data_IF_866586712591
#
_entry.id   IF_866586712591
#
_cell.length_a   1.000
_cell.length_b   1.000
_cell.length_c   1.000
_cell.angle_alpha   90.00
_cell.angle_beta   90.00
_cell.angle_gamma   90.00
#
_symmetry.space_group_name_H-M   'P 1'
#
loop_
_entity.id
_entity.type
_entity.pdbx_description
1 polymer ?
#
# COMPACT_ATOMS: atom_id res chain seq x y z
N UNK A 1 44.75 42.64 0.21
CA UNK A 1 44.56 41.21 0.27
C UNK A 1 42.95 40.42 0.68
N UNK A 2 42.33 40.15 -0.18
CA UNK A 2 40.50 40.08 0.27
C UNK A 2 40.73 38.94 0.20
N UNK A 3 40.15 38.18 1.15
CA UNK A 3 40.04 36.66 1.25
C UNK A 3 38.61 36.82 1.28
N UNK A 4 38.04 36.38 0.18
CA UNK A 4 36.84 36.02 -0.15
C UNK A 4 36.35 34.06 0.43
N UNK A 5 36.02 34.02 1.56
CA UNK A 5 36.10 32.81 2.33
C UNK A 5 34.69 32.31 1.74
N UNK A 6 34.82 31.59 1.08
CA UNK A 6 34.08 30.56 0.56
C UNK A 6 33.41 29.72 1.63
N UNK A 7 32.38 30.28 2.79
CA UNK A 7 31.98 28.99 3.55
C UNK A 7 30.94 28.04 3.27
N UNK A 8 31.76 26.91 3.20
CA UNK A 8 31.42 25.46 2.63
C UNK A 8 30.30 24.99 3.32
N UNK A 9 28.84 24.51 2.37
CA UNK A 9 27.60 24.17 3.22
C UNK A 9 28.31 23.26 4.15
N UNK A 10 28.18 23.10 5.65
CA UNK A 10 28.16 22.07 6.64
C UNK A 10 27.05 22.24 6.94
N UNK A 11 26.24 21.18 7.05
CA UNK A 11 24.56 20.69 7.68
C UNK A 11 24.30 20.84 9.11
N UNK A 12 23.76 22.13 9.56
CA UNK A 12 23.66 22.54 10.55
C UNK A 12 22.57 21.62 10.84
N UNK A 13 22.97 20.98 11.62
CA UNK A 13 21.84 20.01 12.59
C UNK A 13 21.72 20.94 13.49
N UNK A 14 20.71 21.51 13.23
CA UNK A 14 19.37 22.88 13.84
C UNK A 14 17.89 21.97 14.96
N UNK A 15 18.49 22.14 16.00
CA UNK A 15 16.92 21.94 16.83
C UNK A 15 16.30 23.36 17.27
N UNK A 16 15.19 23.70 17.81
CA UNK A 16 14.54 24.69 18.31
C UNK A 16 13.96 24.23 19.59
N UNK A 17 14.62 24.55 20.44
CA UNK A 17 14.78 23.94 22.18
C UNK A 17 13.81 25.26 23.04
N UNK A 18 12.97 24.90 23.74
CA UNK A 18 12.55 25.74 24.75
C UNK A 18 13.30 25.59 25.99
N UNK A 19 13.95 26.48 26.94
CA UNK A 19 14.82 26.31 28.04
C UNK A 19 13.39 26.13 29.32
N UNK A 20 13.42 24.99 29.88
CA UNK A 20 12.13 25.28 30.87
C UNK A 20 12.91 25.80 32.38
N UNK A 21 14.23 25.12 32.41
CA UNK A 21 14.84 25.96 33.58
C UNK A 21 16.31 25.82 33.82
N UNK A 22 16.67 26.80 34.41
CA UNK A 22 18.42 26.76 34.33
C UNK A 22 18.69 27.31 33.25
N UNK A 23 20.05 28.18 33.17
CA UNK A 23 20.58 29.30 32.21
C UNK A 23 21.57 27.94 31.32
N UNK A 24 21.37 28.13 29.94
CA UNK A 24 21.95 27.52 29.09
C UNK A 24 23.02 28.74 28.69
N UNK A 25 24.19 28.42 28.65
CA UNK A 25 25.56 29.05 27.86
C UNK A 25 25.81 28.42 26.80
N UNK A 26 26.76 29.00 26.03
CA UNK A 26 27.60 28.37 25.09
C UNK A 26 28.62 27.55 25.42
N UNK A 27 28.85 26.51 24.26
CA UNK A 27 29.73 25.52 24.54
C UNK A 27 29.25 24.83 25.87
N UNK A 28 28.07 24.55 26.21
CA UNK A 28 27.32 23.57 26.84
C UNK A 28 26.72 22.43 26.39
N UNK A 29 26.91 20.83 26.94
CA UNK A 29 26.83 19.18 26.56
C UNK A 29 25.49 19.23 26.85
N UNK A 30 24.96 18.92 25.85
CA UNK A 30 23.65 18.51 25.82
C UNK A 30 23.15 17.12 25.61
N UNK A 31 22.15 16.23 26.11
CA UNK A 31 21.83 15.10 25.78
C UNK A 31 20.38 14.62 25.84
N UNK A 32 19.81 14.56 24.57
CA UNK A 32 18.19 14.44 24.02
C UNK A 32 18.33 13.08 23.51
N UNK A 33 17.47 12.41 24.18
CA UNK A 33 17.16 10.85 23.82
C UNK A 33 18.18 9.99 23.48
N UNK A 34 18.59 9.77 22.42
CA UNK A 34 19.60 8.57 21.86
C UNK A 34 20.76 9.21 21.05
N UNK A 35 21.00 10.98 21.22
CA UNK A 35 21.74 12.09 21.16
C UNK A 35 22.45 12.71 22.01
N UNK A 36 23.39 13.25 21.32
CA UNK A 36 24.37 14.54 22.57
C UNK A 36 24.50 15.48 21.00
N UNK A 37 24.97 16.42 21.71
CA UNK A 37 25.08 17.72 20.92
C UNK A 37 25.87 18.70 21.96
N UNK A 38 27.11 19.44 21.13
CA UNK A 38 27.63 20.23 22.07
C UNK A 38 27.62 21.85 21.66
N UNK A 39 26.44 22.77 22.27
CA UNK A 39 26.05 24.01 21.93
C UNK A 39 27.20 24.86 21.29
N UNK A 40 27.12 24.49 20.07
CA UNK A 40 27.96 25.90 19.48
C UNK A 40 27.88 27.13 19.23
N UNK A 41 26.42 27.24 19.07
CA UNK A 41 25.91 28.53 18.69
C UNK A 41 24.55 28.29 18.83
N UNK A 42 24.12 29.73 20.09
CA UNK A 42 22.17 30.04 20.17
C UNK A 42 21.59 30.95 19.16
N UNK A 43 20.76 30.65 18.98
CA UNK A 43 20.29 31.72 17.90
C UNK A 43 18.70 31.81 18.59
N UNK A 44 18.35 32.78 18.44
CA UNK A 44 17.20 33.15 18.86
C UNK A 44 15.88 33.45 17.46
N UNK A 45 14.74 33.83 17.49
CA UNK A 45 14.02 33.34 16.42
C UNK A 45 14.06 34.51 15.42
N UNK A 46 14.85 35.51 15.46
CA UNK A 46 15.36 37.00 14.94
C UNK A 46 16.67 36.10 13.90
N UNK A 47 17.06 35.49 14.33
CA UNK A 47 18.37 34.52 13.91
C UNK A 47 19.75 35.27 14.53
N UNK A 48 19.70 36.15 15.48
CA UNK A 48 20.34 37.09 16.34
C UNK A 48 21.13 35.83 17.49
N UNK A 49 22.42 36.09 17.10
CA UNK A 49 23.43 35.01 17.89
C UNK A 49 23.38 35.34 19.63
N UNK A 50 22.89 34.43 20.64
CA UNK A 50 23.08 34.35 21.67
C UNK A 50 24.10 34.26 22.96
N UNK A 51 24.25 34.68 23.96
CA UNK A 51 25.37 34.03 24.45
C UNK A 51 25.06 33.35 25.62
N UNK A 52 23.94 33.41 26.19
CA UNK A 52 22.77 33.07 27.43
C UNK A 52 21.84 32.89 26.99
N UNK A 53 21.12 31.52 27.12
CA UNK A 53 19.36 31.52 27.49
C UNK A 53 19.11 31.50 28.70
N UNK A 54 17.54 31.86 28.73
CA UNK A 54 16.90 32.10 30.10
C UNK A 54 15.97 31.25 30.33
N UNK A 55 15.48 30.43 31.29
CA UNK A 55 14.03 29.67 31.46
C UNK A 55 12.66 30.52 30.84
N UNK A 56 12.19 30.01 29.56
CA UNK A 56 11.41 30.15 28.88
C UNK A 56 11.82 31.11 27.59
N UNK A 57 12.88 31.01 27.58
CA UNK A 57 13.68 31.60 26.20
C UNK A 57 13.81 29.83 25.03
N UNK A 58 13.14 30.45 24.07
CA UNK A 58 13.05 29.37 22.67
C UNK A 58 14.30 29.82 21.70
N UNK A 59 14.67 28.90 22.12
CA UNK A 59 16.38 28.97 21.26
C UNK A 59 16.70 28.16 19.98
N UNK A 60 17.37 28.43 18.66
CA UNK A 60 18.07 27.41 17.67
C UNK A 60 18.87 27.16 17.91
N UNK A 61 19.45 25.83 18.43
CA UNK A 61 20.67 25.24 19.00
C UNK A 61 21.14 24.12 17.69
N UNK A 62 22.54 25.16 17.66
CA UNK A 62 23.64 23.88 16.14
C UNK A 62 24.71 23.87 17.26
N UNK A 63 24.68 22.25 16.92
CA UNK A 63 26.24 21.43 17.41
C UNK A 63 25.67 19.78 17.52
N UNK A 64 24.68 19.44 17.75
CA UNK A 64 23.87 18.18 17.32
C UNK A 64 24.27 17.35 16.59
N UNK A 65 25.25 16.07 17.41
CA UNK A 65 25.80 15.01 16.55
C UNK A 65 24.88 14.41 15.37
N UNK A 66 23.31 13.94 16.02
CA UNK A 66 22.83 13.74 15.56
C UNK A 66 21.17 14.32 15.85
N UNK A 67 20.32 14.24 15.13
CA UNK A 67 19.11 15.45 14.94
C UNK A 67 18.09 14.31 16.23
N UNK A 68 17.74 14.94 17.50
CA UNK A 68 16.79 14.75 18.66
C UNK A 68 15.06 14.45 17.77
N UNK A 69 14.74 13.69 18.53
CA UNK A 69 13.25 13.40 17.91
C UNK A 69 12.90 14.72 18.45
N UNK A 70 11.26 14.87 17.83
CA UNK A 70 10.31 16.19 18.22
C UNK A 70 9.85 15.87 19.80
N UNK A 71 9.62 16.74 20.47
CA UNK A 71 9.08 16.58 21.91
C UNK A 71 9.94 16.37 23.04
N UNK A 72 11.38 15.37 22.78
CA UNK A 72 12.44 15.12 23.81
C UNK A 72 12.62 16.02 24.71
N UNK A 73 13.00 15.44 26.36
CA UNK A 73 13.63 16.28 26.98
C UNK A 73 14.99 16.26 26.97
N UNK A 74 15.69 17.29 27.20
CA UNK A 74 17.48 17.57 27.01
C UNK A 74 17.67 18.04 28.14
N UNK A 75 19.01 17.17 28.50
CA UNK A 75 19.39 17.31 29.76
C UNK A 75 21.21 17.99 29.71
N UNK A 76 21.41 19.10 30.71
CA UNK A 76 22.88 19.44 30.77
C UNK A 76 24.03 18.45 31.10
N UNK A 77 24.83 18.00 30.80
CA UNK A 77 25.87 17.53 31.52
C UNK A 77 27.36 18.12 31.35
N UNK A 78 27.91 18.10 32.43
CA UNK A 78 29.12 18.68 32.32
C UNK A 78 30.55 17.97 31.85
N UNK A 79 30.43 16.86 31.06
CA UNK A 79 31.57 16.79 30.18
C UNK A 79 31.28 15.94 29.04
N UNK A 80 31.93 15.64 27.63
CA UNK A 80 31.88 15.33 26.73
C UNK A 80 31.62 13.59 27.15
N UNK A 81 32.52 12.99 27.63
CA UNK A 81 32.49 11.46 27.92
C UNK A 81 31.10 11.28 28.89
N UNK A 82 30.83 12.01 29.49
CA UNK A 82 29.46 11.58 30.29
C UNK A 82 28.20 11.11 29.36
N UNK A 83 27.99 12.69 28.56
CA UNK A 83 27.21 12.57 27.28
C UNK A 83 27.00 11.04 26.38
N UNK A 84 28.13 10.67 26.36
CA UNK A 84 28.55 9.22 25.50
C UNK A 84 28.43 8.33 25.93
N UNK A 85 28.49 8.31 27.74
CA UNK A 85 27.96 7.03 28.11
C UNK A 85 26.81 6.66 28.50
N UNK A 86 26.20 8.31 28.44
CA UNK A 86 24.62 8.13 28.63
C UNK A 86 24.48 7.87 28.07
N UNK A 87 24.24 8.02 25.95
CA UNK A 87 23.80 7.83 25.05
C UNK A 87 24.15 6.17 24.76
N UNK A 88 25.53 5.74 24.42
CA UNK A 88 25.93 4.11 24.82
C UNK A 88 25.01 4.08 25.26
N UNK A 89 24.81 3.73 26.58
CA UNK A 89 23.55 3.29 27.82
C UNK A 89 22.54 2.84 26.73
N UNK A 90 21.91 4.30 27.00
CA UNK A 90 20.29 4.14 26.25
C UNK A 90 20.32 3.21 24.86
N UNK A 91 21.42 3.69 24.25
CA UNK A 91 21.14 3.24 22.59
C UNK A 91 21.22 1.39 23.20
N UNK A 92 21.99 0.85 23.60
CA UNK A 92 22.74 -0.83 24.24
C UNK A 92 21.68 -1.24 25.18
N UNK A 93 20.49 0.05 25.64
CA UNK A 93 19.41 -0.79 26.36
C UNK A 93 17.80 -0.52 25.43
N UNK A 94 17.94 -0.30 24.39
CA UNK A 94 16.67 0.18 22.94
C UNK A 94 17.04 -1.19 22.70
N UNK A 95 18.49 -1.69 22.10
CA UNK A 95 18.76 -2.43 21.31
C UNK A 95 18.31 -3.98 21.97
N UNK A 96 18.82 -4.33 23.10
CA UNK A 96 18.32 -5.48 24.45
C UNK A 96 17.10 -5.63 24.26
N UNK A 97 16.47 -4.38 24.30
CA UNK A 97 14.72 -4.28 24.34
C UNK A 97 13.90 -5.27 22.95
N UNK A 98 14.64 -4.70 21.86
CA UNK A 98 14.42 -4.78 20.66
C UNK A 98 14.73 -6.69 20.43
N UNK A 99 15.62 -6.48 20.79
CA UNK A 99 16.38 -8.44 20.57
C UNK A 99 15.55 -9.22 21.41
N UNK A 100 15.32 -8.61 22.53
CA UNK A 100 13.94 -9.52 23.49
C UNK A 100 12.67 -9.86 22.49
N UNK A 101 11.55 -8.65 22.34
CA UNK A 101 10.83 -8.20 21.57
C UNK A 101 11.03 -9.72 19.97
N UNK A 102 12.02 -8.91 19.24
CA UNK A 102 12.23 -10.20 18.13
C UNK A 102 12.68 -11.58 18.75
N UNK A 103 13.13 -11.82 19.80
CA UNK A 103 13.45 -13.31 19.92
C UNK A 103 11.82 -14.24 20.80
N UNK A 104 10.80 -13.32 21.28
CA UNK A 104 9.64 -13.53 21.85
C UNK A 104 9.43 -13.73 20.07
N UNK A 105 8.77 -12.73 19.23
CA UNK A 105 8.40 -13.40 17.79
C UNK A 105 9.14 -14.37 17.21
N UNK A 106 10.43 -14.34 17.05
CA UNK A 106 10.98 -15.78 16.34
C UNK A 106 10.63 -16.84 16.92
N UNK A 107 10.44 -17.16 18.08
CA UNK A 107 10.03 -18.44 19.40
C UNK A 107 8.62 -18.57 18.93
N UNK A 108 7.74 -17.44 19.17
CA UNK A 108 6.03 -17.96 18.54
C UNK A 108 6.23 -18.40 17.14
N UNK A 109 6.88 -17.78 16.16
CA UNK A 109 6.84 -18.60 14.85
C UNK A 109 7.43 -19.60 14.36
N UNK A 110 8.24 -19.91 15.32
CA UNK A 110 9.21 -21.50 15.31
C UNK A 110 8.26 -22.07 16.40
N UNK A 111 7.44 -22.26 16.65
CA UNK A 111 6.43 -22.75 17.97
C UNK A 111 5.77 -23.49 16.82
N UNK A 112 5.07 -22.61 16.17
CA UNK A 112 3.40 -22.23 14.98
C UNK A 112 4.66 -23.52 14.05
N UNK A 113 5.29 -23.32 13.48
CA UNK A 113 6.46 -24.43 12.18
C UNK A 113 6.67 -25.59 12.78
N UNK A 114 7.00 -25.61 14.17
CA UNK A 114 6.94 -26.78 15.01
C UNK A 114 6.03 -28.02 15.25
N UNK A 115 4.26 -27.28 15.18
CA UNK A 115 3.31 -27.50 15.29
C UNK A 115 2.40 -28.38 14.11
N UNK A 116 2.97 -27.28 12.91
CA UNK A 116 2.65 -28.12 11.74
C UNK A 116 3.56 -28.86 11.47
N UNK A 117 4.81 -29.12 11.47
CA UNK A 117 5.84 -29.93 11.34
C UNK A 117 5.62 -31.52 12.21
N UNK A 118 4.99 -31.21 13.77
CA UNK A 118 4.66 -32.57 14.09
C UNK A 118 3.15 -32.89 14.05
N UNK A 119 2.34 -32.29 13.03
CA UNK A 119 1.02 -32.60 13.00
C UNK A 119 1.59 -33.42 11.46
N UNK A 120 1.83 -32.91 10.67
CA UNK A 120 2.87 -33.49 9.04
C UNK A 120 3.50 -34.81 9.66
N UNK A 121 4.02 -34.67 10.22
CA UNK A 121 4.68 -36.05 10.65
C UNK A 121 3.49 -37.48 11.38
N UNK A 122 2.66 -36.72 12.43
CA UNK A 122 1.82 -37.80 12.49
C UNK A 122 0.88 -38.36 11.83
N UNK A 123 0.71 -37.59 10.87
CA UNK A 123 -0.42 -37.76 8.90
C UNK A 123 0.81 -38.68 8.40
N UNK A 124 2.19 -38.74 8.52
CA UNK A 124 3.34 -39.62 8.02
C UNK A 124 2.67 -40.99 8.87
N UNK A 125 3.04 -40.82 9.69
CA UNK A 125 2.72 -42.48 10.76
C UNK A 125 1.62 -42.72 11.02
N UNK A 126 0.35 -42.48 10.76
CA UNK A 126 -0.99 -42.71 10.31
C UNK A 126 -1.55 -43.03 8.81
N UNK A 127 0.02 -42.99 7.67
CA UNK A 127 -0.37 -43.36 6.26
C UNK A 127 0.80 -44.76 6.45
N UNK A 128 -0.13 -45.96 6.14
CA UNK A 128 0.95 -46.99 6.16
C UNK A 128 2.06 -46.92 4.71
N UNK A 129 2.82 -48.22 4.99
CA UNK A 129 3.80 -48.05 4.21
C UNK A 129 3.76 -47.60 2.67
N UNK A 130 2.30 -47.69 1.86
CA UNK A 130 2.14 -47.39 0.58
C UNK A 130 1.78 -46.06 0.41
N UNK A 131 1.83 -45.40 1.34
CA UNK A 131 1.21 -43.74 1.02
C UNK A 131 2.95 -42.99 1.55
N UNK A 132 3.73 -43.15 2.06
CA UNK A 132 4.78 -43.02 2.03
C UNK A 132 5.96 -42.29 1.17
N UNK A 133 6.02 -42.65 -0.14
CA UNK A 133 5.92 -41.75 -1.42
C UNK A 133 5.55 -40.96 -1.96
N UNK A 134 4.44 -40.68 -1.56
CA UNK A 134 2.96 -39.38 -2.17
C UNK A 134 3.78 -38.49 -0.90
N UNK A 135 3.93 -38.43 0.30
CA UNK A 135 4.26 -37.85 1.39
C UNK A 135 5.64 -36.75 1.44
N UNK A 136 6.41 -37.22 0.68
CA UNK A 136 7.92 -36.40 0.74
C UNK A 136 7.47 -35.40 -0.72
N UNK A 137 6.99 -35.76 -1.70
CA UNK A 137 6.89 -34.91 -3.35
C UNK A 137 5.71 -33.85 -2.40
N UNK A 138 4.55 -33.97 -1.87
CA UNK A 138 3.73 -32.94 -1.21
C UNK A 138 3.94 -31.91 -0.20
N UNK A 139 5.76 -32.48 0.94
CA UNK A 139 5.63 -31.78 1.01
C UNK A 139 6.88 -30.49 0.76
N UNK A 140 7.83 -30.91 -0.24
CA UNK A 140 8.20 -30.20 -1.04
C UNK A 140 7.43 -29.79 -1.84
N UNK A 141 6.58 -30.03 -2.77
CA UNK A 141 5.24 -29.48 -3.30
C UNK A 141 4.90 -28.11 -2.81
N UNK A 142 4.24 -28.33 -1.48
CA UNK A 142 4.12 -27.20 -0.28
C UNK A 142 4.89 -26.34 -0.17
N UNK A 143 5.92 -26.74 0.34
CA UNK A 143 7.48 -25.68 0.08
C UNK A 143 7.88 -24.99 -0.74
N UNK A 144 7.38 -25.07 -2.16
CA UNK A 144 7.65 -24.67 -3.27
C UNK A 144 5.87 -23.68 -3.78
N UNK A 145 5.05 -24.59 -3.21
CA UNK A 145 4.09 -23.21 -3.15
C UNK A 145 3.70 -22.58 -2.52
N UNK A 146 4.31 -22.03 -0.73
CA UNK A 146 4.80 -21.41 -0.01
C UNK A 146 5.90 -20.45 -0.57
N UNK A 147 7.13 -20.89 -1.18
CA UNK A 147 8.03 -19.98 -1.51
C UNK A 147 7.39 -19.21 -2.53
N UNK A 148 6.79 -19.67 -3.54
CA UNK A 148 5.83 -19.39 -4.87
C UNK A 148 5.10 -18.21 -4.59
N UNK A 149 3.92 -18.01 -3.65
CA UNK A 149 3.33 -17.03 -2.89
C UNK A 149 3.89 -16.06 -2.30
N UNK A 150 5.48 -16.47 -1.77
CA UNK A 150 6.13 -15.57 -1.02
C UNK A 150 6.74 -14.35 -2.51
N UNK A 151 6.19 -15.27 -3.63
CA UNK A 151 6.71 -14.39 -4.79
C UNK A 151 5.71 -14.16 -5.61
N UNK A 152 4.20 -14.22 -5.18
CA UNK A 152 3.28 -13.73 -5.55
C UNK A 152 3.40 -12.13 -5.73
N UNK A 153 3.61 -11.46 -6.56
CA UNK A 153 3.45 -9.97 -6.97
C UNK A 153 2.78 -9.62 -6.24
N UNK A 154 2.53 -9.60 -4.17
CA UNK A 154 2.04 -8.64 -3.90
C UNK A 154 1.97 -7.07 -4.50
N UNK A 155 1.12 -6.73 -4.93
CA UNK A 155 0.73 -5.23 -5.62
C UNK A 155 1.40 -4.20 -4.56
N UNK A 156 2.42 -3.92 -4.77
CA UNK A 156 3.13 -2.67 -3.63
C UNK A 156 3.94 -1.66 -3.88
N UNK A 157 3.43 -0.52 -3.46
CA UNK A 157 3.95 0.79 -3.44
C UNK A 157 4.99 1.00 -2.52
N UNK A 158 6.58 1.08 -2.69
CA UNK A 158 7.35 1.43 -2.13
C UNK A 158 7.85 2.65 -2.53
N UNK A 159 7.81 3.70 -1.40
CA UNK A 159 7.87 4.79 -1.04
C UNK A 159 9.01 4.98 -0.31
N UNK A 160 9.97 6.24 -0.66
CA UNK A 160 11.24 6.63 -0.03
C UNK A 160 10.72 8.47 0.72
N UNK A 161 10.29 8.70 1.74
CA UNK A 161 9.74 9.97 2.07
C UNK A 161 11.03 10.85 2.45
N UNK A 162 11.17 12.18 2.27
CA UNK A 162 12.10 13.86 2.50
C UNK A 162 11.49 14.52 3.25
N UNK A 163 11.34 14.52 4.52
CA UNK A 163 10.96 16.11 4.76
C UNK A 163 11.85 17.16 5.43
N UNK A 164 11.63 18.99 5.24
CA UNK A 164 12.32 19.40 6.06
C UNK A 164 12.92 19.21 7.51
N UNK A 165 11.50 19.33 8.24
CA UNK A 165 11.14 19.36 9.36
C UNK A 165 11.44 17.56 10.53
N UNK A 166 11.97 17.42 11.11
CA UNK A 166 11.52 15.90 11.88
C UNK A 166 9.84 15.45 12.10
N UNK A 167 9.54 16.69 12.65
CA UNK A 167 7.80 16.77 13.04
C UNK A 167 7.17 16.50 11.73
N UNK A 168 7.32 17.23 10.53
CA UNK A 168 6.52 16.94 9.18
C UNK A 168 6.60 15.57 8.63
N UNK A 169 7.82 15.12 8.69
CA UNK A 169 7.89 13.53 8.48
C UNK A 169 7.31 12.46 8.98
N UNK A 170 7.24 13.05 10.58
CA UNK A 170 6.49 12.34 11.60
C UNK A 170 4.65 12.06 11.32
N UNK A 171 4.41 13.42 10.81
CA UNK A 171 3.19 13.60 10.63
C UNK A 171 2.86 12.90 9.43
N UNK A 172 3.98 13.07 8.53
CA UNK A 172 3.28 11.94 7.02
C UNK A 172 3.45 10.53 7.54
N UNK A 173 4.15 10.45 8.65
CA UNK A 173 3.98 8.64 8.70
C UNK A 173 3.56 7.93 9.74
N UNK A 174 2.85 8.77 10.46
CA UNK A 174 1.00 8.45 11.04
C UNK A 174 0.13 8.25 10.29
N UNK A 175 0.50 9.31 9.29
CA UNK A 175 -0.89 9.10 8.43
C UNK A 175 -0.46 8.07 7.12
N UNK A 176 0.36 7.76 6.45
CA UNK A 176 0.47 6.23 6.18
C UNK A 176 0.42 5.22 7.15
N UNK A 177 0.75 5.35 8.03
CA UNK A 177 0.29 4.02 9.13
C UNK A 177 -1.54 4.25 8.71
N UNK A 178 -2.23 4.87 8.88
CA UNK A 178 -3.27 5.03 9.17
C UNK A 178 -3.94 3.98 7.85
N UNK A 179 -3.21 3.59 6.38
CA UNK A 179 -3.63 3.06 5.50
C UNK A 179 -3.99 1.56 5.81
N UNK A 180 -5.33 1.13 5.73
CA UNK A 180 -5.32 -0.27 5.74
C UNK A 180 -6.22 -1.12 4.61
N UNK A 181 -5.36 -1.42 3.70
CA UNK A 181 -5.98 -2.82 2.53
C UNK A 181 -5.22 -3.75 1.92
N UNK A 182 -5.78 -4.97 2.11
CA UNK A 182 -5.71 -5.41 1.07
C UNK A 182 -5.09 -5.71 0.11
N UNK A 183 -5.41 -4.54 -0.93
CA UNK A 183 -5.50 -4.47 -2.31
C UNK A 183 -4.18 -4.20 -3.05
N UNK A 184 -3.47 -2.90 -2.18
CA UNK A 184 -2.22 -2.88 -2.59
C UNK A 184 -1.79 -2.29 -0.92
N UNK A 185 -0.12 -2.87 -1.07
CA UNK A 185 0.35 -2.86 0.05
C UNK A 185 1.31 -1.73 0.07
N UNK A 186 1.56 -0.66 1.18
CA UNK A 186 2.40 0.47 1.23
C UNK A 186 3.51 0.59 1.76
N UNK A 187 4.72 0.67 1.30
CA UNK A 187 6.10 -0.15 2.39
C UNK A 187 7.08 1.14 1.91
N UNK A 188 7.22 1.64 3.47
CA UNK A 188 8.03 3.21 3.56
C UNK A 188 9.47 2.01 3.85
N UNK A 189 10.31 2.37 2.65
CA UNK A 189 11.71 2.03 2.80
C UNK A 189 12.43 2.67 3.35
N UNK A 190 12.48 3.68 3.22
CA UNK A 190 13.46 5.15 4.01
C UNK A 190 12.93 6.41 4.13
N UNK A 191 12.96 7.13 5.58
CA UNK A 191 12.53 8.11 5.55
C UNK A 191 13.15 9.44 6.24
N UNK A 192 13.53 10.48 6.09
CA UNK A 192 14.69 11.07 6.89
C UNK A 192 13.95 12.80 6.73
N UNK A 193 15.10 13.24 7.35
CA UNK A 193 15.53 15.03 6.98
C UNK A 193 16.05 15.78 6.42
N UNK A 194 16.32 16.54 5.76
CA UNK A 194 16.94 17.43 4.44
C UNK A 194 16.54 17.07 2.98
N UNK A 195 17.47 18.11 2.06
CA UNK A 195 17.07 17.67 0.75
C UNK A 195 17.52 16.17 0.47
N UNK A 196 16.48 15.68 -0.66
CA UNK A 196 16.83 14.44 -1.11
C UNK A 196 18.67 14.31 -1.86
N UNK A 197 18.99 13.20 -1.31
CA UNK A 197 20.48 12.85 -1.71
C UNK A 197 20.40 11.80 -2.33
N UNK A 198 22.04 11.40 -3.35
CA UNK A 198 22.04 9.90 -4.05
C UNK A 198 21.53 8.66 -3.35
N UNK A 199 22.15 8.51 -1.91
CA UNK A 199 22.00 7.67 -1.17
C UNK A 199 20.24 7.31 -0.75
N UNK A 200 19.31 8.19 -1.40
CA UNK A 200 17.68 8.09 -1.09
C UNK A 200 17.66 7.54 -2.56
N UNK A 201 18.35 8.14 -3.63
CA UNK A 201 17.81 7.44 -4.84
C UNK A 201 18.26 5.92 -5.29
N UNK A 202 19.28 5.76 -4.40
CA UNK A 202 19.82 4.28 -4.60
C UNK A 202 19.00 3.41 -3.62
N UNK A 203 18.81 3.56 -2.55
CA UNK A 203 17.16 3.24 -1.85
C UNK A 203 16.56 3.17 -2.86
N UNK A 204 15.78 4.06 -3.73
CA UNK A 204 14.55 3.95 -4.32
C UNK A 204 14.69 3.14 -5.71
N UNK A 205 15.98 2.92 -6.31
CA UNK A 205 16.41 2.31 -7.69
C UNK A 205 16.40 0.29 -7.15
N UNK A 206 17.04 0.28 -6.17
CA UNK A 206 16.97 -1.24 -5.19
C UNK A 206 15.39 -1.50 -5.21
N UNK A 207 14.42 -1.06 -4.83
CA UNK A 207 13.02 -1.76 -4.30
C UNK A 207 12.18 -0.80 -5.67
N UNK A 208 12.73 0.01 -6.26
CA UNK A 208 11.52 1.10 -7.36
C UNK A 208 10.87 1.96 -6.74
N UNK A 209 10.75 2.51 -6.19
CA UNK A 209 10.55 3.49 -4.96
C UNK A 209 10.19 4.77 -5.73
N UNK A 210 9.26 5.50 -5.25
CA UNK A 210 8.94 6.69 -5.28
C UNK A 210 9.72 7.39 -4.61
N UNK A 211 10.21 8.46 -4.75
CA UNK A 211 10.86 9.21 -3.61
C UNK A 211 9.64 10.95 -3.57
N UNK A 212 9.39 11.05 -2.80
CA UNK A 212 8.15 11.86 -2.05
C UNK A 212 9.34 13.09 -1.28
N UNK A 213 9.71 14.22 -1.84
CA UNK A 213 10.47 15.47 -0.98
C UNK A 213 8.83 15.98 -0.58
N UNK A 214 8.99 16.57 0.85
CA UNK A 214 8.00 17.57 1.64
C UNK A 214 8.58 18.94 2.17
N UNK A 215 8.28 20.23 1.18
CA UNK A 215 9.03 20.91 1.40
C UNK A 215 10.65 21.33 1.37
N UNK A 216 10.74 20.44 0.77
CA UNK A 216 12.75 20.29 0.73
C UNK A 216 12.83 20.19 -1.34
N UNK A 217 14.36 20.45 -1.76
CA UNK A 217 14.41 20.13 -2.67
C UNK A 217 15.00 19.04 -2.92
N UNK A 218 15.79 18.56 -4.37
CA UNK A 218 16.89 17.54 -4.49
C UNK A 218 18.22 18.11 -5.01
N UNK A 219 18.95 17.85 -5.03
CA UNK A 219 20.54 17.87 -4.79
C UNK A 219 20.99 17.71 -6.55
N UNK A 220 21.42 18.57 -7.36
CA UNK A 220 21.93 18.55 -8.70
C UNK A 220 22.25 16.84 -8.94
N UNK A 221 23.08 16.33 -8.37
CA UNK A 221 23.73 15.29 -8.26
C UNK A 221 23.13 14.00 -8.21
N UNK A 222 21.78 14.28 -7.25
CA UNK A 222 20.61 13.32 -7.24
C UNK A 222 19.32 13.07 -8.24
N UNK A 223 19.26 14.35 -8.52
CA UNK A 223 18.57 14.90 -10.07
C UNK A 223 18.99 13.85 -11.07
N UNK A 224 20.13 14.15 -11.50
CA UNK A 224 20.96 13.43 -12.39
C UNK A 224 20.67 11.80 -12.25
N UNK A 225 21.15 11.51 -10.96
CA UNK A 225 20.94 10.02 -10.65
C UNK A 225 19.73 9.37 -10.88
N UNK A 226 18.32 10.08 -10.86
CA UNK A 226 17.46 9.66 -10.81
C UNK A 226 16.82 9.70 -12.11
N UNK A 227 17.09 10.46 -13.20
CA UNK A 227 17.02 10.59 -14.60
C UNK A 227 17.64 9.39 -14.73
N UNK A 228 18.67 8.87 -14.48
CA UNK A 228 19.84 7.94 -15.37
C UNK A 228 19.05 6.05 -15.04
N UNK A 229 18.51 6.45 -13.55
CA UNK A 229 17.82 5.29 -13.02
C UNK A 229 16.52 5.17 -13.39
N UNK A 230 15.55 6.54 -13.67
CA UNK A 230 14.13 6.39 -14.47
C UNK A 230 13.31 6.51 -13.07
N UNK A 231 14.24 7.11 -11.87
CA UNK A 231 12.93 7.27 -10.59
C UNK A 231 12.54 8.39 -10.47
N UNK A 232 11.02 8.26 -10.01
CA UNK A 232 10.41 9.57 -10.08
C UNK A 232 10.32 10.35 -8.74
N UNK A 233 11.10 11.47 -8.65
CA UNK A 233 10.82 12.19 -7.38
C UNK A 233 9.53 13.51 -7.46
N UNK A 234 9.21 13.54 -6.66
CA UNK A 234 7.44 14.59 -6.75
C UNK A 234 8.01 15.01 -5.36
N UNK A 235 7.89 16.38 -5.49
CA UNK A 235 7.74 17.60 -4.71
C UNK A 235 6.29 18.46 -4.03
N UNK A 236 6.31 18.28 -3.03
CA UNK A 236 5.11 18.50 -2.66
C UNK A 236 5.15 20.13 -0.98
N UNK A 237 4.18 20.59 -0.81
CA UNK A 237 4.60 21.44 -0.43
C UNK A 237 3.13 21.57 1.26
N UNK A 238 2.02 20.71 0.76
CA UNK A 238 0.59 20.13 1.53
C UNK A 238 1.03 19.12 1.48
N UNK A 239 0.33 18.70 3.18
CA UNK A 239 0.29 16.79 3.11
C UNK A 239 -0.67 16.29 2.47
N UNK A 240 -2.00 16.90 2.23
CA UNK A 240 -3.36 16.64 1.61
C UNK A 240 -2.72 15.69 0.11
N UNK A 241 -2.12 16.30 -0.58
CA UNK A 241 -2.00 16.57 -2.20
C UNK A 241 -0.44 15.70 -2.14
N UNK A 242 0.32 15.50 -1.17
CA UNK A 242 1.16 14.61 -1.24
C UNK A 242 0.38 13.13 -1.05
N UNK A 243 -0.92 12.44 0.20
CA UNK A 243 -1.31 11.87 -0.07
C UNK A 243 -1.97 11.16 -0.55
N UNK A 244 -3.35 12.72 -1.42
CA UNK A 244 -3.85 12.20 -2.65
C UNK A 244 -2.87 11.93 -3.71
N UNK A 245 -1.63 11.95 -4.42
CA UNK A 245 -0.72 11.65 -4.98
C UNK A 245 -0.41 10.13 -4.75
N UNK A 246 0.22 9.88 -3.59
CA UNK A 246 -0.01 8.50 -3.55
C UNK A 246 -1.10 7.58 -3.59
N UNK A 247 -2.51 8.30 -3.29
CA UNK A 247 -3.02 7.32 -3.25
C UNK A 247 -3.42 7.02 -5.27
N UNK A 248 -3.35 7.96 -5.90
CA UNK A 248 -2.94 8.26 -7.49
C UNK A 248 -2.18 6.93 -7.92
N UNK A 249 -1.16 7.31 -7.71
CA UNK A 249 0.29 5.86 -7.59
C UNK A 249 -0.35 4.48 -6.82
N UNK A 250 -1.00 4.75 -6.07
CA UNK A 250 -1.52 3.14 -5.73
C UNK A 250 -2.79 2.47 -6.68
N UNK A 251 -3.87 3.61 -7.15
CA UNK A 251 -4.44 3.05 -7.96
C UNK A 251 -4.05 3.08 -9.22
N UNK A 252 -3.16 3.60 -9.69
CA UNK A 252 -2.08 3.56 -11.00
C UNK A 252 -1.43 1.41 -11.27
N UNK A 253 -1.18 1.25 -9.74
CA UNK A 253 -0.16 -0.01 -9.76
C UNK A 253 -1.61 -0.89 -9.54
N UNK A 254 -2.92 -0.92 -9.15
CA UNK A 254 -4.18 -2.04 -9.46
C UNK A 254 -4.63 -1.98 -10.47
N UNK A 255 -4.36 -4.17 -11.10
CA UNK A 255 -4.66 -4.11 -12.44
C UNK A 255 -6.63 -3.54 -12.58
N UNK A 256 -6.83 -3.84 -13.98
CA UNK A 256 -8.46 -3.10 -13.90
C UNK A 256 -9.08 -4.46 -13.70
N UNK A 257 -10.04 -4.18 -13.06
CA UNK A 257 -11.08 -5.40 -12.45
C UNK A 257 -12.24 -5.13 -13.80
N UNK A 258 -12.50 -6.21 -14.41
CA UNK A 258 -14.21 -6.30 -15.21
C UNK A 258 -15.07 -6.43 -14.54
N UNK A 259 -16.00 -5.04 -14.90
CA UNK A 259 -16.81 -4.80 -14.44
C UNK A 259 -18.35 -5.48 -15.49
N UNK A 260 -19.51 -5.63 -14.55
CA UNK A 260 -20.44 -6.04 -15.50
C UNK A 260 -21.09 -4.59 -15.80
N UNK A 261 -21.34 -4.31 -17.10
CA UNK A 261 -22.03 -3.18 -18.00
C UNK A 261 -23.10 -3.63 -18.75
N UNK A 262 -24.57 -3.70 -17.94
CA UNK A 262 -25.62 -3.65 -18.38
C UNK A 262 -26.45 -3.37 -19.53
N UNK A 263 -26.59 -3.66 -20.56
CA UNK A 263 -26.61 -3.70 -22.07
C UNK A 263 -28.64 -3.11 -21.77
N UNK A 264 -29.04 -4.44 -21.14
CA UNK A 264 -30.78 -4.57 -21.06
C UNK A 264 -31.18 -5.85 -20.19
N UNK A 265 -32.44 -5.67 -20.00
CA UNK A 265 -33.03 -6.47 -18.93
C UNK A 265 -34.18 -7.60 -20.08
N UNK A 266 -34.96 -8.70 -19.55
CA UNK A 266 -35.62 -9.27 -20.30
C UNK A 266 -36.08 -10.10 -19.08
N UNK A 267 -37.30 -9.99 -19.07
CA UNK A 267 -38.15 -11.06 -18.36
C UNK A 267 -38.82 -12.13 -19.16
N UNK A 268 -38.72 -12.98 -18.31
CA UNK A 268 -38.73 -14.79 -18.68
C UNK A 268 -40.83 -14.65 -18.93
N UNK A 269 -41.25 -15.02 -19.77
CA UNK A 269 -43.19 -15.07 -20.15
C UNK A 269 -43.29 -16.40 -19.79
N UNK A 270 -42.78 -16.95 -20.69
CA UNK A 270 -42.96 -18.92 -21.09
C UNK A 270 -41.86 -19.47 -21.47
N UNK A 271 -41.45 -20.51 -21.05
CA UNK A 271 -40.89 -21.65 -21.73
C UNK A 271 -41.08 -22.47 -22.66
N UNK A 272 -40.74 -22.31 -23.85
CA UNK A 272 -41.19 -23.40 -24.87
C UNK A 272 -40.11 -24.33 -25.21
N UNK A 273 -40.48 -25.47 -25.52
CA UNK A 273 -39.70 -26.79 -26.18
C UNK A 273 -39.81 -26.96 -27.75
N UNK A 274 -38.74 -26.69 -28.38
CA UNK A 274 -38.55 -26.74 -29.71
C UNK A 274 -38.27 -27.94 -29.96
N UNK A 275 -38.63 -28.78 -30.85
CA UNK A 275 -38.02 -30.37 -30.66
C UNK A 275 -36.95 -29.94 -32.32
N UNK A 276 -35.78 -29.87 -32.37
CA UNK A 276 -34.35 -29.96 -33.18
C UNK A 276 -33.62 -30.94 -32.81
N UNK A 277 -33.27 -31.55 -34.27
CA UNK A 277 -32.26 -32.57 -34.42
C UNK A 277 -32.94 -33.68 -33.78
N UNK A 278 -33.76 -34.51 -33.28
CA UNK A 278 -34.48 -35.80 -32.19
C UNK A 278 -34.02 -35.39 -31.01
N UNK A 279 -34.07 -33.94 -30.11
CA UNK A 279 -33.59 -33.51 -29.36
C UNK A 279 -34.57 -32.42 -28.30
N UNK A 280 -35.62 -32.10 -27.13
CA UNK A 280 -36.12 -31.10 -27.32
C UNK A 280 -35.47 -30.07 -26.26
N UNK A 281 -35.22 -28.72 -26.87
CA UNK A 281 -34.21 -27.95 -26.35
C UNK A 281 -35.20 -26.74 -26.08
N UNK A 282 -34.68 -26.04 -24.71
CA UNK A 282 -35.56 -24.97 -24.04
C UNK A 282 -35.38 -23.64 -24.70
N UNK A 283 -36.50 -23.16 -25.01
CA UNK A 283 -36.65 -21.86 -25.64
C UNK A 283 -37.06 -20.94 -24.75
N UNK A 284 -36.62 -19.49 -24.28
CA UNK A 284 -37.42 -18.89 -23.53
C UNK A 284 -38.22 -17.83 -24.19
N UNK A 285 -39.62 -18.09 -24.17
CA UNK A 285 -40.26 -16.69 -24.49
C UNK A 285 -39.88 -15.55 -23.79
N UNK A 286 -39.23 -14.45 -23.76
CA UNK A 286 -39.39 -13.19 -23.14
C UNK A 286 -39.98 -12.31 -23.54
N UNK A 287 -39.48 -10.81 -23.14
CA UNK A 287 -40.04 -9.68 -22.96
C UNK A 287 -39.35 -8.61 -22.45
N UNK A 288 -38.58 -8.07 -23.81
CA UNK A 288 -37.32 -7.02 -23.16
C UNK A 288 -37.83 -5.58 -22.45
N UNK A 289 -37.71 -5.61 -20.89
CA UNK A 289 -38.05 -4.28 -20.46
C UNK A 289 -37.77 -3.57 -20.75
N UNK A 290 -36.28 -3.39 -20.69
CA UNK A 290 -35.06 -1.72 -20.13
C UNK A 290 -33.98 -2.56 -21.27
N UNK A 291 -33.56 -1.23 -22.05
CA UNK A 291 -32.41 -0.99 -22.48
C UNK A 291 -32.18 -2.20 -24.08
N UNK A 292 -31.22 -3.01 -24.49
CA UNK A 292 -31.46 -3.54 -25.64
C UNK A 292 -30.30 -4.75 -25.26
N UNK A 293 -30.76 -5.91 -25.88
CA UNK A 293 -30.29 -6.91 -25.39
C UNK A 293 -29.66 -7.17 -27.15
N UNK A 294 -28.49 -7.78 -27.06
CA UNK A 294 -27.55 -8.17 -28.36
C UNK A 294 -26.84 -9.46 -28.31
N UNK A 295 -27.02 -10.06 -29.26
CA UNK A 295 -26.67 -11.92 -29.54
C UNK A 295 -25.33 -11.86 -28.81
N UNK A 296 -24.40 -10.94 -29.46
CA UNK A 296 -23.25 -11.04 -29.15
C UNK A 296 -22.44 -10.77 -27.74
N UNK A 297 -23.50 -10.31 -26.57
CA UNK A 297 -22.76 -10.01 -25.23
C UNK A 297 -23.05 -10.93 -24.59
N UNK A 298 -22.71 -11.01 -23.28
CA UNK A 298 -23.41 -12.50 -22.46
C UNK A 298 -24.29 -12.46 -21.55
N UNK A 299 -24.92 -13.14 -20.88
CA UNK A 299 -26.57 -13.62 -20.51
C UNK A 299 -26.11 -14.22 -19.02
N UNK A 300 -26.71 -13.15 -18.21
CA UNK A 300 -27.52 -14.15 -16.90
C UNK A 300 -28.47 -14.17 -16.61
N UNK A 301 -28.93 -15.12 -15.95
CA UNK A 301 -30.53 -15.61 -15.46
C UNK A 301 -30.46 -15.50 -13.95
N UNK A 302 -31.38 -14.79 -13.75
CA UNK A 302 -31.42 -14.59 -12.58
C UNK A 302 -32.89 -14.82 -11.83
N UNK A 303 -33.41 -15.98 -10.51
CA UNK A 303 -34.38 -16.59 -10.41
C UNK A 303 -34.33 -15.67 -8.73
N UNK A 304 -36.06 -15.46 -8.12
CA UNK A 304 -35.90 -14.98 -7.04
C UNK A 304 -35.17 -13.72 -6.51
N UNK A 305 -35.25 -12.97 -6.81
CA UNK A 305 -34.08 -11.24 -6.73
C UNK A 305 -32.56 -11.65 -6.95
N UNK A 306 -32.38 -12.29 -6.56
CA UNK A 306 -30.78 -12.69 -6.73
C UNK A 306 -29.65 -14.06 -6.79
N UNK A 307 -30.57 -15.04 -7.18
CA UNK A 307 -30.12 -16.28 -7.28
C UNK A 307 -29.73 -16.35 -8.83
N UNK A 308 -28.22 -15.99 -9.29
CA UNK A 308 -27.77 -16.44 -10.86
C UNK A 308 -28.38 -18.17 -10.79
N UNK A 309 -28.97 -18.24 -11.74
CA UNK A 309 -28.81 -19.54 -12.23
C UNK A 309 -27.81 -20.17 -13.47
N UNK A 310 -27.44 -19.38 -14.19
CA UNK A 310 -26.67 -19.61 -15.61
C UNK A 310 -26.03 -17.50 -15.68
N UNK A 311 -25.18 -18.27 -16.42
CA UNK A 311 -23.64 -17.30 -16.83
C UNK A 311 -23.07 -17.54 -18.36
N UNK A 312 -23.48 -17.12 -19.49
CA UNK A 312 -22.49 -17.10 -20.58
C UNK A 312 -23.11 -16.66 -22.05
N UNK A 313 -22.94 -17.36 -22.16
CA UNK A 313 -23.43 -16.68 -24.04
C UNK A 313 -24.86 -17.80 -24.90
N UNK A 314 -25.60 -16.71 -25.45
CA UNK A 314 -26.35 -17.27 -26.16
C UNK A 314 -26.31 -18.22 -27.47
N UNK A 315 -27.02 -19.44 -27.63
CA UNK A 315 -26.73 -20.52 -28.85
C UNK A 315 -27.49 -19.55 -30.09
N UNK A 316 -29.11 -19.13 -29.62
CA UNK A 316 -29.91 -18.43 -30.43
C UNK A 316 -30.54 -17.14 -30.09
N UNK A 317 -31.15 -15.86 -30.85
CA UNK A 317 -32.16 -14.91 -30.48
C UNK A 317 -33.10 -14.68 -31.62
N UNK A 318 -34.20 -14.77 -31.13
CA UNK A 318 -34.66 -15.16 -32.33
C UNK A 318 -35.73 -13.73 -32.56
N UNK A 319 -36.35 -12.93 -33.24
CA UNK A 319 -38.03 -12.67 -33.11
C UNK A 319 -39.13 -12.27 -33.90
N UNK A 320 -40.21 -13.45 -33.39
CA UNK A 320 -41.30 -14.61 -34.44
C UNK A 320 -40.65 -15.75 -34.57
N UNK A 321 -40.11 -15.43 -36.17
CA UNK A 321 -39.15 -16.41 -37.04
C UNK A 321 -38.12 -16.07 -37.71
N UNK A 322 -37.58 -15.01 -37.21
CA UNK A 322 -36.31 -14.40 -37.75
C UNK A 322 -35.22 -14.28 -36.67
N UNK A 323 -34.01 -15.03 -36.61
CA UNK A 323 -32.94 -14.78 -36.26
C UNK A 323 -32.29 -13.35 -36.53
N UNK A 324 -32.21 -12.99 -34.73
CA UNK A 324 -31.94 -10.97 -34.75
C UNK A 324 -30.88 -10.84 -34.31
N UNK A 325 -29.91 -9.82 -34.29
CA UNK A 325 -28.94 -9.60 -33.58
C UNK A 325 -29.22 -9.46 -32.50
N UNK A 326 -30.18 -7.53 -32.67
CA UNK A 326 -30.34 -7.02 -31.12
C UNK A 326 -32.04 -6.93 -31.44
N UNK A 327 -32.63 -6.90 -29.79
CA UNK A 327 -33.59 -6.27 -29.92
C UNK A 327 -33.48 -5.48 -28.67
N UNK A 328 -34.72 -4.56 -29.01
CA UNK A 328 -35.38 -3.69 -28.69
C UNK A 328 -36.11 -3.47 -27.10
N UNK A 329 -36.43 -2.30 -26.26
CA UNK A 329 -37.12 -2.35 -25.33
C UNK A 329 -38.72 -2.26 -26.41
N UNK A 330 -39.74 -3.10 -25.32
CA UNK A 330 -40.68 -3.56 -25.16
C UNK A 330 -40.71 -4.49 -26.69
N UNK A 331 -40.36 -5.26 -27.23
CA UNK A 331 -40.35 -6.23 -27.94
C UNK A 331 -39.88 -7.51 -27.56
N UNK A 332 -40.74 -8.42 -27.97
CA UNK A 332 -40.77 -9.92 -27.24
C UNK A 332 -39.70 -10.16 -28.21
N UNK A 333 -39.06 -11.42 -27.69
CA UNK A 333 -38.00 -12.43 -28.12
C UNK A 333 -38.08 -14.34 -27.71
N UNK A 334 -37.62 -15.08 -28.50
CA UNK A 334 -37.15 -15.95 -28.07
C UNK A 334 -35.76 -16.32 -28.05
N UNK A 335 -35.65 -16.48 -26.63
CA UNK A 335 -33.77 -16.49 -26.24
C UNK A 335 -33.84 -18.15 -25.96
N UNK A 336 -32.38 -18.48 -26.81
CA UNK A 336 -31.91 -20.19 -26.27
C UNK A 336 -30.66 -19.72 -26.15
N UNK A 337 -30.63 -20.48 -25.05
CA UNK A 337 -28.76 -20.21 -23.71
C UNK A 337 -28.00 -21.66 -24.78
N UNK A 338 -26.76 -21.73 -24.96
CA UNK A 338 -25.78 -22.55 -24.53
C UNK A 338 -26.17 -23.66 -23.69
N UNK A 339 -26.55 -23.50 -22.58
CA UNK A 339 -26.67 -24.60 -22.04
C UNK A 339 -27.78 -25.18 -21.88
N UNK A 340 -28.57 -26.69 -21.90
CA UNK A 340 -29.55 -26.80 -21.96
C UNK A 340 -30.45 -27.78 -21.08
N UNK A 341 -29.57 -27.59 -19.65
CA UNK A 341 -30.10 -28.61 -18.43
C UNK A 341 -30.65 -27.37 -17.52
N UNK A 342 -30.69 -26.33 -18.16
CA UNK A 342 -31.29 -24.88 -17.31
C UNK A 342 -32.97 -24.97 -17.64
N UNK A 343 -33.49 -25.17 -16.36
CA UNK A 343 -34.83 -24.99 -16.65
C UNK A 343 -35.65 -23.64 -16.67
N UNK A 344 -36.31 -22.79 -17.10
CA UNK A 344 -36.84 -21.00 -17.38
C UNK A 344 -37.77 -21.28 -16.97
N UNK A 345 -38.26 -20.77 -15.66
CA UNK A 345 -39.74 -20.45 -15.07
C UNK A 345 -39.85 -19.08 -15.47
N UNK A 346 -41.42 -19.29 -16.04
CA UNK A 346 -42.46 -17.31 -16.18
C UNK A 346 -41.24 -16.56 -14.44
N UNK A 347 -41.12 -15.45 -14.61
CA UNK A 347 -40.72 -14.86 -13.49
C UNK A 347 -39.84 -14.37 -13.56
N UNK A 348 -38.16 -15.19 -14.57
CA UNK A 348 -37.07 -15.48 -14.29
C UNK A 348 -36.94 -13.89 -14.84
N UNK A 349 -35.41 -13.19 -14.63
CA UNK A 349 -34.97 -12.34 -15.36
C UNK A 349 -33.51 -12.42 -16.17
N UNK A 350 -33.87 -12.20 -17.34
CA UNK A 350 -32.47 -12.31 -18.41
C UNK A 350 -31.52 -10.61 -18.43
N UNK A 351 -30.76 -10.93 -17.91
CA UNK A 351 -29.99 -9.79 -17.61
C UNK A 351 -28.64 -9.78 -18.96
N UNK A 352 -28.56 -9.39 -19.56
CA UNK A 352 -27.73 -8.84 -21.17
C UNK A 352 -26.47 -7.75 -20.73
N UNK A 353 -25.08 -8.27 -20.33
CA UNK A 353 -24.03 -7.53 -20.09
C UNK A 353 -23.27 -7.35 -20.91
N UNK A 354 -22.40 -6.87 -20.87
CA UNK A 354 -20.99 -7.02 -21.43
C UNK A 354 -19.58 -6.67 -20.66
N UNK A 355 -18.29 -7.10 -20.66
CA UNK A 355 -17.48 -7.43 -19.43
C UNK A 355 -16.64 -6.02 -19.54
N UNK A 356 -16.55 -4.75 -18.94
CA UNK A 356 -15.47 -3.49 -19.24
C UNK A 356 -14.82 -3.18 -18.17
N UNK A 357 -13.61 -3.15 -18.89
CA UNK A 357 -12.12 -2.85 -17.93
C UNK A 357 -12.26 -1.42 -17.64
N UNK A 358 -12.65 -1.66 -16.01
CA UNK A 358 -12.74 -0.24 -14.99
C UNK A 358 -11.59 -0.46 -14.29
N UNK A 359 -10.79 0.75 -14.23
CA UNK A 359 -9.84 0.78 -13.04
C UNK A 359 -10.18 0.89 -12.03
N UNK A 360 -9.99 -0.02 -11.03
CA UNK A 360 -10.03 0.11 -8.96
C UNK A 360 -9.35 1.48 -8.79
N UNK A 361 -10.75 1.43 -7.71
CA UNK A 361 -10.18 2.67 -6.92
C UNK A 361 -10.16 2.45 -5.16
N UNK A 362 -8.72 3.02 -4.47
CA UNK A 362 -8.64 2.22 -3.48
C UNK A 362 -9.60 3.30 -2.64
N UNK A 363 -10.08 2.50 -1.41
CA UNK A 363 -11.29 3.20 -0.54
C UNK A 363 -10.01 3.44 0.37
N UNK A 364 -9.62 4.22 0.17
CA UNK A 364 -8.90 5.14 1.63
C UNK A 364 -9.05 6.37 2.03
N UNK A 365 -9.87 6.31 3.05
CA UNK A 365 -10.41 7.52 3.62
C UNK A 365 -9.27 8.21 4.72
N UNK A 366 -8.37 9.11 4.83
CA UNK A 366 -7.75 9.54 5.60
C UNK A 366 -8.17 10.37 6.74
N UNK A 367 -8.98 10.05 8.00
CA UNK A 367 -9.40 10.03 8.96
C UNK A 367 -9.38 11.48 9.65
N UNK A 368 -8.77 12.46 8.77
CA UNK A 368 -8.09 14.05 8.93
C UNK A 368 -9.17 14.77 9.48
#
# INVERSE_FOLDING_TARGET
MMIIIYLFFFFRKLATVLVQRGKLLNNSILVAGNTWGKVRTMMDHQNNVLREANPSDAIQLIGWKNLPQAGQEFLQVSSDKRAREIVDYRISKSVEQKQNEDSIYISSKLEEHNKEYQSHLAEKKRGGIFRRKRFSAVYQEKQLENRKNATDDEICLNVVVKGDVIGSVEAILDVLETYESNQCKLDIIHYGVGNVCVTDIEYADAFKAIVYAFNVGSLKDAEENAKQNGITIKQHNIIYKLVDDIKEEMNNCLPPVEVEDVQGEANVIQEFLINENKKKIPVAGCRCTSGTLKKAALFKVIRDYDTVLYRGKLSSMRHLKDEVATIKTNMECGIRLEDTNIRLNPGDKIVCYTLREQQQKITWETGF
#
